data_IF_019734566039
#
_entry.id   IF_019734566039
#
_cell.length_a   1.000
_cell.length_b   1.000
_cell.length_c   1.000
_cell.angle_alpha   90.00
_cell.angle_beta   90.00
_cell.angle_gamma   90.00
#
_symmetry.space_group_name_H-M   'P 1'
#
loop_
_entity.id
_entity.type
_entity.pdbx_description
1 polymer ?
#
# COMPACT_ATOMS: atom_id res chain seq x y z
N UNK A 1 -15.50 -6.73 16.73
CA UNK A 1 -14.19 -6.63 17.19
C UNK A 1 -13.51 -6.47 15.54
N UNK A 2 -13.08 -5.42 15.52
CA UNK A 2 -12.12 -4.87 13.96
C UNK A 2 -11.61 -5.61 13.43
N UNK A 3 -11.95 -6.44 12.65
CA UNK A 3 -11.13 -7.16 11.73
C UNK A 3 -9.68 -5.84 11.06
N UNK A 4 -9.01 -6.58 11.28
CA UNK A 4 -7.57 -5.62 10.78
C UNK A 4 -7.32 -5.93 8.95
N UNK A 5 -7.55 -4.34 8.69
CA UNK A 5 -7.35 -4.60 7.08
C UNK A 5 -5.75 -4.86 6.82
N UNK A 6 -5.43 -5.42 5.82
CA UNK A 6 -3.92 -6.01 5.25
C UNK A 6 -3.98 -4.96 3.77
N UNK A 7 -3.09 -4.24 3.74
CA UNK A 7 -3.06 -3.78 2.41
C UNK A 7 -1.08 -4.35 2.15
N UNK A 8 -1.16 -5.50 1.45
CA UNK A 8 -0.24 -5.93 0.98
C UNK A 8 0.34 -6.25 -0.35
N UNK A 9 0.35 -5.12 -1.13
CA UNK A 9 0.23 -5.39 -2.71
C UNK A 9 1.69 -5.68 -2.90
N UNK A 10 2.70 -5.62 -2.22
CA UNK A 10 3.81 -5.30 -2.59
C UNK A 10 4.59 -6.89 -2.82
N UNK A 11 3.51 -7.40 -1.34
CA UNK A 11 3.67 -8.77 -1.35
C UNK A 11 3.20 -9.94 -2.11
N UNK A 12 2.14 -9.57 -2.81
CA UNK A 12 1.16 -9.72 -3.86
C UNK A 12 1.92 -10.03 -5.09
N UNK A 13 1.98 -8.78 -5.52
CA UNK A 13 3.40 -8.75 -6.63
C UNK A 13 4.60 -9.41 -6.64
N UNK A 14 4.91 -9.62 -5.01
CA UNK A 14 6.47 -10.82 -5.26
C UNK A 14 5.83 -12.34 -5.05
N UNK A 15 5.05 -12.49 -4.80
CA UNK A 15 4.03 -13.79 -4.70
C UNK A 15 4.15 -14.42 -6.16
N UNK A 16 3.70 -12.76 -6.83
CA UNK A 16 2.67 -13.46 -8.52
C UNK A 16 4.26 -13.56 -9.68
N UNK A 17 5.53 -12.71 -8.99
CA UNK A 17 6.73 -12.74 -9.62
C UNK A 17 7.60 -14.25 -9.67
N UNK A 18 7.52 -14.43 -8.26
CA UNK A 18 8.01 -15.92 -7.69
C UNK A 18 7.21 -16.80 -8.25
N UNK A 19 6.12 -16.99 -8.50
CA UNK A 19 5.41 -18.19 -9.15
C UNK A 19 5.37 -18.39 -10.65
N UNK A 20 6.07 -16.55 -11.19
CA UNK A 20 5.85 -16.96 -12.77
C UNK A 20 4.49 -16.80 -13.18
N UNK A 21 3.51 -16.25 -12.78
CA UNK A 21 2.46 -16.00 -13.26
C UNK A 21 1.99 -14.38 -13.56
N UNK A 22 1.50 -14.75 -14.36
CA UNK A 22 0.64 -13.15 -15.31
C UNK A 22 -0.56 -12.99 -14.34
N UNK A 23 -0.69 -11.84 -14.56
CA UNK A 23 -1.90 -10.93 -13.35
C UNK A 23 -3.08 -12.00 -13.46
N UNK A 24 -3.49 -12.09 -14.88
CA UNK A 24 -4.60 -13.19 -15.16
C UNK A 24 -4.65 -14.61 -14.43
N UNK A 25 -3.44 -15.28 -14.24
CA UNK A 25 -3.38 -16.50 -13.96
C UNK A 25 -3.74 -16.14 -12.79
N UNK A 26 -2.72 -15.11 -12.23
CA UNK A 26 -2.83 -15.24 -10.41
C UNK A 26 -4.17 -14.71 -9.99
N UNK A 27 -4.71 -13.94 -11.24
CA UNK A 27 -6.07 -13.52 -9.78
C UNK A 27 -7.22 -15.14 -10.21
N UNK A 28 -7.29 -15.50 -11.57
CA UNK A 28 -7.62 -17.13 -11.02
C UNK A 28 -7.65 -18.15 -10.32
N UNK A 29 -6.27 -17.88 -10.12
CA UNK A 29 -5.58 -18.52 -9.22
C UNK A 29 -5.90 -18.48 -7.43
N UNK A 30 -6.34 -16.87 -7.25
CA UNK A 30 -7.06 -16.43 -6.57
C UNK A 30 -8.02 -16.39 -6.25
N UNK A 31 -9.24 -16.58 -7.38
CA UNK A 31 -10.63 -16.46 -7.00
C UNK A 31 -11.48 -15.39 -7.44
N UNK A 32 -10.43 -14.21 -7.93
CA UNK A 32 -10.78 -12.97 -7.63
C UNK A 32 -10.42 -12.26 -9.27
N UNK A 33 -11.52 -11.48 -9.40
CA UNK A 33 -11.41 -10.87 -10.68
C UNK A 33 -9.93 -9.93 -11.03
N UNK A 34 -9.67 -10.12 -12.75
CA UNK A 34 -8.29 -9.16 -12.91
C UNK A 34 -7.96 -7.96 -12.11
N UNK A 35 -9.58 -6.79 -12.47
CA UNK A 35 -9.44 -5.49 -12.05
C UNK A 35 -8.95 -5.49 -10.39
N UNK A 36 -9.83 -6.42 -9.69
CA UNK A 36 -10.24 -7.13 -7.91
C UNK A 36 -8.44 -6.88 -7.48
N UNK A 37 -7.53 -7.72 -8.11
CA UNK A 37 -6.50 -8.23 -8.05
C UNK A 37 -5.56 -7.17 -8.18
N UNK A 38 -5.54 -6.67 -9.23
CA UNK A 38 -5.01 -5.01 -9.90
C UNK A 38 -5.52 -3.94 -8.60
N UNK A 39 -6.48 -3.86 -7.84
CA UNK A 39 -6.81 -2.56 -6.90
C UNK A 39 -5.82 -3.16 -5.78
N UNK A 40 -5.93 -4.84 -5.30
CA UNK A 40 -5.31 -4.95 -4.06
C UNK A 40 -3.35 -4.64 -4.45
N UNK A 41 -2.58 -5.51 -5.60
CA UNK A 41 -1.20 -4.74 -5.64
C UNK A 41 -1.21 -3.25 -5.93
N UNK A 42 -2.08 -2.99 -5.93
CA UNK A 42 -2.13 -1.00 -5.69
C UNK A 42 -2.29 -0.70 -4.70
N UNK A 43 -2.46 -1.84 -3.57
CA UNK A 43 -2.84 -0.98 -2.01
C UNK A 43 -4.54 -0.43 -2.10
N UNK A 44 -5.20 0.09 -3.30
CA UNK A 44 -6.42 0.42 -3.32
C UNK A 44 -7.62 -0.69 -2.61
N UNK A 45 -7.10 -1.06 -2.30
CA UNK A 45 -8.21 -2.52 -1.31
C UNK A 45 -7.71 -3.64 -0.87
N UNK A 46 -7.93 -3.61 0.46
CA UNK A 46 -6.84 -4.67 1.25
C UNK A 46 -6.94 -6.25 1.01
N UNK A 47 -6.52 -7.12 1.27
CA UNK A 47 -6.49 -8.28 0.94
C UNK A 47 -7.93 -9.32 1.39
N UNK A 48 -8.61 -9.58 0.92
CA UNK A 48 -9.90 -10.34 1.53
C UNK A 48 -9.64 -11.49 2.22
N UNK A 49 -10.08 -11.51 3.18
CA UNK A 49 -10.22 -13.46 3.84
C UNK A 49 -9.90 -14.34 3.21
N UNK A 50 -11.04 -14.66 2.30
CA UNK A 50 -10.56 -15.48 0.94
C UNK A 50 -9.42 -15.79 0.04
N UNK A 51 -8.67 -14.29 0.37
CA UNK A 51 -7.51 -14.24 -0.53
C UNK A 51 -6.44 -14.51 0.01
N UNK A 52 -6.73 -14.18 1.25
CA UNK A 52 -5.43 -14.83 2.15
C UNK A 52 -5.15 -15.89 2.63
N UNK A 53 -6.28 -16.82 2.40
CA UNK A 53 -6.75 -18.20 3.22
C UNK A 53 -6.03 -18.86 1.55
N UNK A 54 -6.28 -18.59 0.40
CA UNK A 54 -5.23 -19.31 -0.76
C UNK A 54 -4.32 -18.81 -1.36
N UNK A 55 -3.61 -17.48 -0.63
CA UNK A 55 -2.42 -17.15 -0.34
C UNK A 55 -1.58 -18.50 0.61
N UNK A 56 -2.12 -18.72 1.87
CA UNK A 56 -1.13 -19.35 2.83
C UNK A 56 -1.70 -20.95 1.94
N UNK A 57 -2.80 -21.47 1.77
CA UNK A 57 -2.52 -22.49 1.49
C UNK A 57 -1.97 -22.87 -0.13
N UNK A 58 -2.12 -22.26 -1.06
CA UNK A 58 -1.64 -22.47 -2.59
C UNK A 58 -0.36 -21.62 -3.00
N UNK A 59 0.29 -20.57 -2.25
CA UNK A 59 1.48 -20.22 -2.16
C UNK A 59 2.36 -20.34 -1.04
N UNK A 60 2.16 -20.83 -0.29
CA UNK A 60 2.90 -20.79 0.65
C UNK A 60 3.17 -19.69 1.97
N UNK A 61 2.28 -18.67 1.67
CA UNK A 61 2.55 -17.49 2.38
C UNK A 61 2.02 -17.13 3.74
N UNK A 62 3.22 -16.97 4.69
CA UNK A 62 3.46 -16.52 6.15
C UNK A 62 2.09 -15.23 6.25
N UNK A 63 0.88 -15.71 6.93
CA UNK A 63 0.01 -14.46 7.06
C UNK A 63 0.92 -13.13 8.39
N UNK A 64 1.08 -13.73 9.37
CA UNK A 64 1.81 -12.85 10.20
C UNK A 64 2.90 -12.55 9.72
N UNK A 65 3.51 -12.57 8.76
CA UNK A 65 4.79 -12.27 7.82
C UNK A 65 4.15 -11.21 7.02
N UNK A 66 3.01 -11.29 6.70
CA UNK A 66 2.58 -10.38 5.84
C UNK A 66 1.80 -9.30 6.37
N UNK A 67 1.36 -9.21 7.48
CA UNK A 67 0.77 -8.69 8.04
C UNK A 67 1.90 -7.53 9.33
N UNK A 68 2.94 -8.34 9.23
CA UNK A 68 3.83 -7.51 9.62
C UNK A 68 4.67 -6.78 8.64
N UNK A 69 4.52 -7.33 7.78
CA UNK A 69 5.22 -6.72 6.51
C UNK A 69 4.43 -5.58 5.92
N UNK A 70 3.29 -5.29 6.08
CA UNK A 70 2.19 -3.94 5.75
C UNK A 70 2.43 -3.13 6.67
N UNK A 71 2.67 -3.86 8.04
CA UNK A 71 2.60 -2.33 9.11
C UNK A 71 4.24 -1.94 8.92
N UNK A 72 5.32 -2.47 9.11
CA UNK A 72 6.92 -2.13 8.41
C UNK A 72 6.66 -1.12 6.85
N UNK A 73 6.00 -1.55 5.97
CA UNK A 73 6.14 -0.82 4.83
C UNK A 73 5.34 0.73 5.21
N UNK A 74 4.72 0.43 5.77
CA UNK A 74 3.21 1.63 6.07
C UNK A 74 4.03 2.99 7.22
N UNK A 75 5.38 2.23 7.91
CA UNK A 75 6.25 2.72 8.85
C UNK A 75 7.10 4.02 7.35
N UNK A 76 7.77 3.00 6.73
CA UNK A 76 8.47 3.95 5.70
C UNK A 76 8.16 4.60 4.91
N UNK A 77 6.96 4.66 4.44
CA UNK A 77 5.65 5.46 3.98
C UNK A 77 5.58 6.67 4.51
N UNK A 78 4.92 6.29 5.55
CA UNK A 78 4.85 7.61 6.78
C UNK A 78 5.82 8.24 6.58
N UNK A 79 7.29 7.66 7.23
CA UNK A 79 8.32 8.84 7.66
C UNK A 79 8.62 9.41 6.52
N UNK A 80 8.49 8.73 5.09
CA UNK A 80 8.81 9.43 3.31
C UNK A 80 8.29 10.94 3.61
N UNK A 81 6.89 10.54 3.83
CA UNK A 81 5.38 11.27 3.67
C UNK A 81 6.06 12.62 4.95
N UNK A 82 6.25 12.42 6.26
CA UNK A 82 6.69 13.44 6.99
C UNK A 82 7.89 13.97 6.86
N UNK A 83 9.24 13.72 6.10
CA UNK A 83 10.05 14.24 5.72
C UNK A 83 9.60 15.56 4.98
N UNK A 84 8.79 15.32 4.43
CA UNK A 84 8.44 17.12 3.31
C UNK A 84 8.81 18.33 4.16
N UNK A 85 8.77 18.94 3.64
CA UNK A 85 9.12 20.42 3.97
C UNK A 85 7.29 21.24 4.63
N UNK A 86 6.66 20.70 3.97
CA UNK A 86 5.46 20.54 4.64
C UNK A 86 5.40 20.58 6.36
N UNK A 87 5.42 19.63 6.57
CA UNK A 87 5.73 19.30 8.20
C UNK A 87 6.72 19.75 9.02
N UNK A 88 6.30 20.44 9.79
CA UNK A 88 7.55 21.52 10.65
C UNK A 88 8.71 20.47 11.69
N UNK A 89 8.36 19.47 12.08
CA UNK A 89 8.97 18.15 12.36
C UNK A 89 8.45 16.84 12.31
N UNK A 90 8.98 15.88 12.36
CA UNK A 90 8.56 14.69 12.10
C UNK A 90 8.40 13.88 13.33
N UNK A 91 7.24 13.44 14.02
CA UNK A 91 6.65 12.68 14.75
C UNK A 91 7.66 11.24 15.01
N UNK A 92 8.22 10.77 16.15
CA UNK A 92 8.73 9.85 16.75
C UNK A 92 8.61 8.52 16.26
N UNK A 93 9.49 8.04 15.53
CA UNK A 93 9.32 6.56 15.02
C UNK A 93 8.35 5.70 15.73
N UNK A 94 8.52 5.60 17.46
CA UNK A 94 7.23 4.79 17.57
C UNK A 94 6.09 5.37 17.46
N UNK A 95 6.04 6.68 17.38
CA UNK A 95 4.02 7.11 17.10
C UNK A 95 3.79 6.72 15.88
N UNK A 96 4.55 6.25 14.88
CA UNK A 96 4.46 5.91 13.74
C UNK A 96 4.51 4.26 13.53
N UNK A 97 5.15 3.67 14.59
CA UNK A 97 4.67 2.33 14.64
C UNK A 97 2.87 2.29 15.47
N UNK A 98 3.04 3.26 16.19
CA UNK A 98 2.09 3.04 17.21
C UNK A 98 0.24 3.29 16.20
N UNK A 99 0.99 3.80 14.94
CA UNK A 99 -0.36 4.49 14.00
C UNK A 99 -0.35 3.43 12.79
N UNK A 100 0.60 2.79 12.75
CA UNK A 100 0.49 1.47 11.36
C UNK A 100 -0.18 0.12 12.19
N UNK A 101 0.13 0.15 13.75
CA UNK A 101 -0.37 -0.87 14.35
C UNK A 101 -1.86 -0.40 15.10
N UNK A 102 -2.18 0.42 15.48
CA UNK A 102 -3.22 0.50 16.57
C UNK A 102 -4.94 1.27 15.17
N UNK A 103 -4.24 1.88 14.37
CA UNK A 103 -5.05 3.36 13.74
C UNK A 103 -4.63 2.63 12.02
N UNK A 104 -4.44 1.46 11.64
CA UNK A 104 -3.75 1.46 10.17
C UNK A 104 -4.70 2.35 9.00
N UNK A 105 -6.34 1.84 9.13
CA UNK A 105 -6.71 2.59 8.24
C UNK A 105 -7.02 4.27 8.31
N UNK A 106 -6.35 4.62 9.58
CA UNK A 106 -5.84 6.25 9.51
C UNK A 106 -4.60 6.56 8.58
N UNK A 107 -3.71 5.52 8.97
CA UNK A 107 -2.51 5.44 8.34
C UNK A 107 -2.53 5.73 6.75
N UNK A 108 -3.16 5.00 6.46
CA UNK A 108 -3.48 4.83 5.08
C UNK A 108 -4.46 5.92 4.51
N UNK A 109 -5.19 6.48 5.19
CA UNK A 109 -5.90 7.31 4.46
C UNK A 109 -4.78 8.75 4.58
N UNK A 110 -4.31 8.94 5.99
CA UNK A 110 -3.12 10.25 5.49
C UNK A 110 -2.13 9.85 4.41
N UNK A 111 -1.61 8.50 4.17
CA UNK A 111 -0.93 8.24 2.93
C UNK A 111 -1.01 8.36 1.55
N UNK A 112 -2.41 8.21 1.39
CA UNK A 112 -3.42 8.34 0.33
C UNK A 112 -3.34 10.35 -0.09
N UNK A 113 -3.97 10.74 1.15
CA UNK A 113 -3.98 12.16 1.19
C UNK A 113 -2.78 12.65 0.77
N UNK A 114 -1.40 12.26 1.32
CA UNK A 114 -0.11 13.04 1.07
C UNK A 114 0.59 12.84 -0.52
N UNK A 115 -0.16 11.50 -0.89
CA UNK A 115 -0.01 11.16 -2.66
C UNK A 115 -0.85 12.24 -3.49
N UNK A 116 -1.90 12.51 -3.20
CA UNK A 116 -3.02 13.38 -3.50
C UNK A 116 -1.75 14.87 -3.68
N UNK A 117 -1.70 15.29 -2.57
CA UNK A 117 -1.15 16.62 -2.37
C UNK A 117 0.20 16.62 -3.14
N UNK A 118 1.05 15.44 -3.65
CA UNK A 118 2.40 15.33 -4.38
C UNK A 118 1.90 15.59 -5.88
N UNK A 119 0.95 15.02 -6.12
CA UNK A 119 0.39 14.78 -7.30
C UNK A 119 0.20 16.11 -7.90
N UNK A 120 -0.89 17.27 -7.00
CA UNK A 120 -1.45 18.14 -7.62
C UNK A 120 -0.37 18.93 -7.29
N UNK A 121 0.67 19.16 -6.49
CA UNK A 121 2.49 20.18 -6.46
C UNK A 121 2.96 19.33 -8.06
N UNK A 122 3.37 18.70 -8.65
CA UNK A 122 3.64 18.05 -9.93
C UNK A 122 3.14 18.78 -10.61
N UNK A 123 1.20 18.81 -10.80
CA UNK A 123 0.66 19.03 -11.89
C UNK A 123 0.76 20.54 -11.93
N UNK A 124 0.92 21.21 -10.66
CA UNK A 124 1.58 22.66 -10.22
C UNK A 124 2.76 23.68 -11.07
N UNK A 125 3.71 22.70 -10.65
CA UNK A 125 4.97 22.60 -11.31
C UNK A 125 5.21 22.42 -13.07
N UNK A 126 4.45 21.46 -13.57
CA UNK A 126 4.39 21.53 -14.90
C UNK A 126 3.60 22.06 -15.16
N UNK A 127 2.43 22.90 -15.02
CA UNK A 127 1.53 24.17 -15.11
C UNK A 127 2.76 25.46 -15.71
N UNK A 128 3.65 25.84 -14.04
CA UNK A 128 4.22 26.74 -14.46
C UNK A 128 5.86 27.11 -15.60
N UNK A 129 5.90 25.48 -15.35
CA UNK A 129 7.39 25.34 -16.73
C UNK A 129 6.56 25.67 -17.94
N UNK A 130 5.15 24.93 -18.61
CA UNK A 130 4.52 25.14 -19.80
C UNK A 130 4.63 26.50 -20.02
N UNK A 131 4.10 27.67 -18.26
CA UNK A 131 3.93 29.11 -18.66
C UNK A 131 5.15 29.88 -18.96
N UNK A 132 6.00 29.16 -18.84
CA UNK A 132 7.87 29.80 -18.78
C UNK A 132 8.04 29.68 -20.47
N UNK A 133 7.82 28.89 -20.78
CA UNK A 133 8.07 28.38 -22.75
C UNK A 133 7.17 29.05 -23.35
N UNK A 134 6.10 29.88 -22.84
CA UNK A 134 5.04 30.71 -23.99
C UNK A 134 5.89 31.97 -24.20
#
# INVERSE_FOLDING_TARGET
>A
MATQKIYAGTSLRETRGRSGLTQRRFAERLGVSLPYLSQMENNHRPISAGVLLRLAQEFGVDLTTLAAGDAERMVIDMQEALADPLFDAAPPLADLRLAATNAPVLARAFLDLYRAHRQGQERLAALEIGRAHV
#
